data_IF_609271763067
#
_entry.id   IF_609271763067
#
_cell.length_a   1.000
_cell.length_b   1.000
_cell.length_c   1.000
_cell.angle_alpha   90.00
_cell.angle_beta   90.00
_cell.angle_gamma   90.00
#
_symmetry.space_group_name_H-M   'P 1'
#
loop_
_entity.id
_entity.type
_entity.pdbx_description
1 polymer ?
#
# COMPACT_ATOMS: atom_id res chain seq x y z
N UNK A 1 -42.99 10.41 55.58
CA UNK A 1 -41.57 9.80 56.03
C UNK A 1 -40.38 9.79 54.69
N UNK A 2 -40.19 11.17 53.91
CA UNK A 2 -39.29 11.52 53.26
C UNK A 2 -37.89 11.14 53.11
N UNK A 3 -37.06 10.09 52.48
CA UNK A 3 -36.13 9.27 52.60
C UNK A 3 -35.05 10.17 51.49
N UNK A 4 -34.23 11.09 51.30
CA UNK A 4 -33.48 11.66 50.90
C UNK A 4 -32.28 10.47 50.35
N UNK A 5 -31.87 10.49 49.22
CA UNK A 5 -30.78 10.23 48.99
C UNK A 5 -29.46 11.12 48.77
N UNK A 6 -28.42 10.33 48.68
CA UNK A 6 -27.20 11.46 48.88
C UNK A 6 -26.63 11.48 47.19
N UNK A 7 -26.21 13.08 47.05
CA UNK A 7 -25.00 13.25 45.68
C UNK A 7 -23.69 12.80 45.59
N UNK A 8 -23.87 12.03 44.49
CA UNK A 8 -22.91 11.26 43.63
C UNK A 8 -21.16 12.65 43.79
N UNK A 9 -20.07 12.15 44.42
CA UNK A 9 -19.42 13.05 43.89
C UNK A 9 -18.02 12.97 43.03
N UNK A 10 -18.37 14.38 42.09
CA UNK A 10 -17.73 13.97 40.80
C UNK A 10 -16.18 14.10 41.03
N UNK A 11 -15.42 13.33 40.93
CA UNK A 11 -14.17 13.24 40.50
C UNK A 11 -13.62 13.80 39.73
N UNK A 12 -12.86 15.30 39.40
CA UNK A 12 -11.66 15.85 38.54
C UNK A 12 -10.53 15.38 38.77
N UNK A 13 -10.43 15.21 37.41
CA UNK A 13 -8.53 14.46 37.84
C UNK A 13 -8.10 15.77 36.70
N UNK A 14 -7.22 16.09 37.75
CA UNK A 14 -6.36 17.05 37.35
C UNK A 14 -5.74 16.98 36.72
N UNK A 15 -5.18 17.55 35.18
CA UNK A 15 -3.79 16.87 34.34
C UNK A 15 -2.35 17.88 34.98
N UNK A 16 -1.75 16.96 36.28
CA UNK A 16 -0.39 17.94 36.52
C UNK A 16 0.63 17.24 34.96
N UNK A 17 0.70 19.63 34.44
CA UNK A 17 1.62 19.68 33.58
C UNK A 17 3.28 19.74 34.38
N UNK A 18 3.62 18.32 33.95
CA UNK A 18 5.46 18.22 34.71
C UNK A 18 6.24 19.15 33.39
N UNK A 19 6.24 20.70 33.90
CA UNK A 19 7.79 21.54 33.26
C UNK A 19 9.01 21.08 33.82
N UNK A 20 9.37 20.04 32.62
CA UNK A 20 10.81 19.83 32.91
C UNK A 20 11.41 21.21 32.25
N UNK A 21 11.96 21.99 32.48
CA UNK A 21 13.55 23.11 32.40
C UNK A 21 14.76 22.14 32.21
N UNK A 22 14.84 21.45 30.99
CA UNK A 22 16.28 20.33 30.86
C UNK A 22 17.57 21.49 30.31
N UNK A 23 18.47 22.69 30.55
CA UNK A 23 19.36 23.25 29.98
C UNK A 23 19.98 21.84 29.37
N UNK A 24 19.87 22.04 27.91
CA UNK A 24 20.44 21.57 26.92
C UNK A 24 21.51 22.33 26.62
N UNK A 25 23.18 21.96 27.01
CA UNK A 25 24.22 22.78 26.28
C UNK A 25 24.06 22.48 24.90
N UNK A 26 24.34 23.39 24.13
CA UNK A 26 24.64 23.32 22.83
C UNK A 26 25.85 22.70 22.72
N UNK A 27 25.82 21.70 21.67
CA UNK A 27 26.97 20.57 20.95
C UNK A 27 27.09 21.72 19.92
N UNK A 28 27.91 22.03 19.09
CA UNK A 28 28.59 22.66 17.94
C UNK A 28 27.98 22.10 16.79
N UNK A 29 27.07 22.27 16.11
CA UNK A 29 26.66 21.65 14.95
C UNK A 29 28.06 21.09 13.88
N UNK A 30 28.33 19.79 13.84
CA UNK A 30 29.54 18.96 13.22
C UNK A 30 28.65 19.17 11.47
N UNK A 31 29.91 20.06 10.73
CA UNK A 31 29.10 19.98 9.29
C UNK A 31 30.12 19.32 8.59
N UNK A 32 29.18 18.24 8.76
CA UNK A 32 29.85 16.81 7.94
C UNK A 32 28.23 16.98 6.68
N UNK A 33 28.62 16.72 5.51
CA UNK A 33 27.55 16.57 4.19
C UNK A 33 27.01 15.15 4.37
N UNK A 34 26.04 15.48 4.39
CA UNK A 34 24.98 14.35 4.36
C UNK A 34 25.45 13.39 3.25
N UNK A 35 25.72 11.82 4.24
CA UNK A 35 25.76 10.86 3.31
C UNK A 35 25.39 10.62 2.03
N UNK A 36 26.83 10.80 1.29
CA UNK A 36 26.15 10.61 -0.46
C UNK A 36 25.42 8.74 -0.56
N UNK A 37 23.89 9.66 -0.83
CA UNK A 37 23.15 8.09 -1.09
C UNK A 37 23.53 7.21 -1.88
N UNK A 38 23.50 6.00 -2.00
CA UNK A 38 23.83 4.73 -2.97
C UNK A 38 23.57 5.58 -3.86
N UNK A 39 24.14 4.81 -5.13
CA UNK A 39 23.49 5.45 -6.43
C UNK A 39 22.67 4.12 -6.45
N UNK A 40 21.35 4.38 -7.05
CA UNK A 40 20.76 3.25 -7.21
C UNK A 40 21.35 2.20 -8.79
N UNK A 41 21.29 1.40 -8.73
CA UNK A 41 21.76 0.53 -10.03
C UNK A 41 20.91 1.35 -10.87
N UNK A 42 21.19 1.13 -12.51
CA UNK A 42 20.78 1.60 -13.56
C UNK A 42 19.55 0.61 -13.75
N UNK A 43 18.37 1.38 -13.75
CA UNK A 43 17.55 0.28 -14.07
C UNK A 43 17.15 -0.95 -15.26
N UNK A 44 17.39 -2.05 -15.18
CA UNK A 44 16.59 -2.80 -15.78
C UNK A 44 16.11 -1.99 -17.33
N UNK A 45 16.84 -2.32 -18.33
CA UNK A 45 15.30 -1.73 -19.59
C UNK A 45 14.81 -2.03 -19.82
N UNK A 46 13.32 -1.74 -19.55
CA UNK A 46 12.29 -2.51 -19.45
C UNK A 46 11.84 -1.95 -20.43
N UNK A 47 10.94 -3.01 -21.40
CA UNK A 47 10.18 -2.85 -22.26
C UNK A 47 8.45 -1.98 -22.21
N UNK A 48 8.66 -0.86 -22.68
CA UNK A 48 7.73 0.80 -22.54
C UNK A 48 6.46 -0.49 -23.04
N UNK A 49 5.62 -0.97 -21.42
CA UNK A 49 4.85 -1.34 -21.55
C UNK A 49 3.86 -0.12 -22.29
N UNK A 50 2.29 -0.66 -23.11
CA UNK A 50 1.41 0.24 -23.70
C UNK A 50 0.67 1.15 -22.54
N UNK A 51 0.61 1.88 -22.09
CA UNK A 51 -0.79 2.66 -21.19
C UNK A 51 -1.81 1.92 -21.61
N UNK A 52 -2.17 1.34 -20.22
CA UNK A 52 -3.29 0.68 -20.43
C UNK A 52 -5.07 1.76 -20.29
N UNK A 53 -5.40 1.18 -20.78
CA UNK A 53 -6.87 2.30 -20.52
C UNK A 53 -7.21 1.99 -19.27
N UNK A 54 -7.57 2.78 -18.99
CA UNK A 54 -8.23 2.68 -17.09
C UNK A 54 -9.75 2.07 -17.25
N UNK A 55 -10.32 1.14 -16.91
CA UNK A 55 -11.15 0.82 -16.78
C UNK A 55 -12.48 1.57 -16.41
N UNK A 56 -13.42 1.49 -16.36
CA UNK A 56 -14.91 2.85 -15.64
C UNK A 56 -14.77 1.76 -13.93
N UNK A 57 -14.48 2.51 -12.83
CA UNK A 57 -15.05 2.12 -11.57
C UNK A 57 -16.88 1.50 -11.65
N UNK A 58 -16.62 0.27 -11.01
CA UNK A 58 -17.73 0.03 -10.79
C UNK A 58 -18.84 1.00 -9.78
N UNK A 59 -19.33 1.07 -10.15
CA UNK A 59 -20.99 2.21 -9.22
C UNK A 59 -20.76 2.28 -7.88
N UNK A 60 -20.95 3.55 -7.35
CA UNK A 60 -20.67 3.53 -5.78
C UNK A 60 -21.94 2.34 -5.16
N UNK A 61 -23.01 2.43 -5.60
CA UNK A 61 -23.78 1.29 -4.99
C UNK A 61 -24.04 0.27 -5.94
N UNK A 62 -23.01 -0.32 -6.52
CA UNK A 62 -23.17 -1.36 -7.13
C UNK A 62 -22.26 -2.52 -6.45
N UNK A 63 -22.82 -3.33 -5.99
CA UNK A 63 -22.34 -4.68 -4.39
C UNK A 63 -21.90 -6.33 -5.64
N UNK A 64 -22.32 -6.16 -6.89
CA UNK A 64 -22.60 -7.01 -8.01
C UNK A 64 -20.89 -8.05 -8.61
N UNK A 65 -20.30 -6.72 -8.47
CA UNK A 65 -18.47 -6.44 -8.71
C UNK A 65 -17.77 -7.74 -7.44
N UNK A 66 -18.43 -7.90 -5.85
CA UNK A 66 -17.62 -8.30 -4.93
C UNK A 66 -18.68 -9.63 -4.07
N UNK A 67 -19.96 -9.52 -4.75
CA UNK A 67 -20.73 -10.64 -4.11
C UNK A 67 -20.26 -12.04 -4.93
N UNK A 68 -20.25 -13.11 -3.92
CA UNK A 68 -19.64 -14.16 -4.26
C UNK A 68 -20.80 -14.78 -5.31
N UNK A 69 -19.90 -15.00 -6.38
CA UNK A 69 -20.68 -15.63 -7.95
C UNK A 69 -20.16 -17.08 -7.92
N UNK A 70 -21.22 -18.17 -8.50
CA UNK A 70 -20.94 -19.19 -9.08
C UNK A 70 -19.89 -19.49 -10.32
N UNK A 71 -18.75 -19.01 -9.51
CA UNK A 71 -17.51 -19.04 -10.24
C UNK A 71 -16.30 -19.99 -9.71
N UNK A 72 -15.20 -20.24 -10.03
CA UNK A 72 -14.43 -20.96 -9.44
C UNK A 72 -13.44 -20.10 -8.65
N UNK A 73 -13.45 -21.15 -7.01
CA UNK A 73 -12.64 -20.00 -6.45
C UNK A 73 -11.58 -20.40 -5.85
N UNK A 74 -10.86 -19.05 -5.60
CA UNK A 74 -9.67 -18.85 -4.91
C UNK A 74 -9.36 -19.85 -3.47
N UNK A 75 -8.10 -19.66 -2.86
CA UNK A 75 -8.30 -20.10 -1.60
C UNK A 75 -7.52 -18.90 -0.85
N UNK A 76 -8.14 -18.56 0.65
CA UNK A 76 -7.53 -18.25 1.98
C UNK A 76 -7.02 -18.85 2.59
N UNK A 77 -5.38 -17.94 2.84
CA UNK A 77 -4.68 -19.27 4.37
C UNK A 77 -4.11 -17.61 5.12
N UNK A 78 -3.79 -18.55 6.00
CA UNK A 78 -3.11 -17.58 7.15
C UNK A 78 -1.16 -18.20 6.94
N UNK A 79 -0.51 -17.24 7.08
CA UNK A 79 0.84 -17.31 6.92
C UNK A 79 1.37 -16.79 8.43
N UNK A 80 2.35 -17.50 8.70
CA UNK A 80 3.45 -17.09 9.92
C UNK A 80 4.21 -17.00 9.92
N UNK A 81 5.65 -16.03 10.23
CA UNK A 81 6.39 -16.16 10.44
C UNK A 81 7.18 -14.73 11.30
N UNK A 82 8.74 -15.34 11.39
CA UNK A 82 9.36 -14.34 12.05
C UNK A 82 9.73 -13.18 11.34
N UNK A 83 9.45 -11.95 11.97
CA UNK A 83 10.53 -10.55 11.02
C UNK A 83 11.66 -10.52 11.19
N UNK A 84 12.41 -9.57 10.87
CA UNK A 84 13.71 -9.18 11.26
C UNK A 84 14.22 -8.75 12.67
N UNK A 85 12.93 -8.43 13.01
CA UNK A 85 13.03 -8.46 14.99
C UNK A 85 12.74 -9.27 15.61
N UNK A 86 12.61 -10.57 15.34
CA UNK A 86 12.47 -11.86 16.00
C UNK A 86 10.59 -11.64 16.23
N UNK A 87 9.78 -10.94 16.36
CA UNK A 87 8.58 -10.73 16.61
C UNK A 87 7.61 -12.09 15.84
N UNK A 88 6.73 -12.75 15.90
CA UNK A 88 5.46 -12.90 15.57
C UNK A 88 4.82 -12.41 14.61
N UNK A 89 4.83 -12.64 13.64
CA UNK A 89 3.69 -12.16 12.54
C UNK A 89 3.05 -12.77 11.54
N UNK A 90 2.27 -12.32 10.87
CA UNK A 90 1.07 -13.10 10.10
C UNK A 90 0.83 -12.54 8.80
N UNK A 91 0.28 -13.16 8.02
CA UNK A 91 -0.53 -12.30 6.66
C UNK A 91 -1.57 -13.19 6.39
N UNK A 92 -2.27 -12.91 5.66
CA UNK A 92 -3.18 -13.81 4.74
C UNK A 92 -2.98 -13.77 3.40
N UNK A 93 -2.64 -14.98 2.97
CA UNK A 93 -2.48 -15.20 1.37
C UNK A 93 -3.63 -15.62 0.40
N UNK A 94 -3.92 -15.07 -0.72
CA UNK A 94 -5.18 -15.60 -1.75
C UNK A 94 -4.34 -16.31 -2.49
N UNK A 95 -4.99 -17.70 -2.89
CA UNK A 95 -4.23 -18.18 -3.95
C UNK A 95 -5.18 -18.34 -4.97
N UNK A 96 -5.19 -18.09 -6.39
CA UNK A 96 -5.50 -18.00 -7.45
C UNK A 96 -6.88 -19.04 -7.73
N UNK A 97 -8.22 -19.61 -8.27
CA UNK A 97 -9.00 -20.70 -8.74
C UNK A 97 -8.09 -21.99 -9.09
N UNK A 98 -7.22 -21.79 -10.09
CA UNK A 98 -6.26 -22.68 -10.28
C UNK A 98 -4.99 -22.72 -9.97
N UNK A 99 -4.75 -22.33 -9.13
CA UNK A 99 -3.61 -22.46 -8.00
C UNK A 99 -2.83 -24.18 -7.91
N UNK A 100 -4.00 -24.97 -7.35
CA UNK A 100 -4.31 -26.12 -7.02
C UNK A 100 -3.94 -27.34 -7.99
N UNK A 101 -4.83 -26.71 -8.80
CA UNK A 101 -4.31 -27.95 -10.42
C UNK A 101 -3.44 -27.59 -11.28
N UNK A 102 -3.34 -26.37 -11.23
CA UNK A 102 -1.77 -26.08 -12.60
C UNK A 102 -0.51 -25.72 -11.74
N UNK A 103 -0.17 -27.16 -11.22
CA UNK A 103 1.17 -26.94 -10.74
C UNK A 103 2.32 -26.65 -10.89
N UNK A 104 2.78 -26.39 -12.60
CA UNK A 104 3.94 -25.98 -13.79
C UNK A 104 3.66 -24.38 -13.36
N UNK A 105 2.37 -23.87 -12.72
CA UNK A 105 2.31 -22.53 -12.98
C UNK A 105 3.07 -21.63 -12.13
N UNK A 106 3.26 -20.13 -12.82
CA UNK A 106 3.81 -19.45 -11.53
C UNK A 106 3.05 -17.91 -11.90
N UNK A 107 2.92 -17.40 -10.45
CA UNK A 107 1.55 -16.19 -10.65
C UNK A 107 2.49 -14.76 -10.60
N UNK A 108 2.16 -13.84 -10.86
CA UNK A 108 2.57 -12.33 -10.19
C UNK A 108 1.99 -12.23 -9.18
N UNK A 109 2.80 -11.16 -7.69
CA UNK A 109 2.37 -11.51 -7.01
C UNK A 109 2.08 -9.67 -6.37
N UNK A 110 0.49 -9.83 -5.90
CA UNK A 110 0.11 -8.10 -5.38
C UNK A 110 0.10 -8.24 -4.00
N UNK A 111 0.87 -6.98 -3.02
CA UNK A 111 1.26 -7.13 -1.93
C UNK A 111 -0.15 -6.05 -1.94
N UNK A 112 -0.80 -5.99 -0.59
CA UNK A 112 -2.28 -5.23 -0.39
C UNK A 112 -2.11 -5.09 0.91
N UNK A 113 -2.11 -3.76 1.47
CA UNK A 113 -1.86 -2.91 2.77
C UNK A 113 -2.95 -2.94 3.33
N UNK A 114 -3.53 -2.87 4.53
CA UNK A 114 -4.53 -2.55 5.02
C UNK A 114 -4.12 -1.02 5.65
N UNK A 115 -5.56 -0.40 6.50
CA UNK A 115 -5.48 0.81 6.86
C UNK A 115 -5.30 0.61 8.70
N UNK A 116 -4.66 1.77 8.85
CA UNK A 116 -4.79 2.06 10.27
C UNK A 116 -5.87 1.46 11.12
N UNK A 117 -5.34 0.41 11.95
CA UNK A 117 -6.37 0.28 13.23
C UNK A 117 -6.79 -1.41 12.71
N UNK A 118 -6.51 -1.77 11.41
CA UNK A 118 -6.89 -2.71 10.61
C UNK A 118 -5.10 -4.14 10.84
N UNK A 119 -5.61 -4.84 10.54
CA UNK A 119 -4.96 -6.29 10.34
C UNK A 119 -4.78 -6.72 8.78
N UNK A 120 -3.94 -7.80 9.06
CA UNK A 120 -4.23 -8.69 7.93
C UNK A 120 -5.20 -9.32 7.29
N UNK A 121 -6.23 -9.72 7.80
CA UNK A 121 -7.70 -10.40 8.16
C UNK A 121 -8.85 -8.94 6.68
N UNK A 122 -8.58 -7.73 7.40
CA UNK A 122 -9.47 -6.97 6.06
C UNK A 122 -9.83 -6.99 4.84
N UNK A 123 -8.67 -6.97 4.68
CA UNK A 123 -8.92 -7.15 2.66
C UNK A 123 -9.85 -8.50 2.08
N UNK A 124 -9.35 -9.53 2.74
CA UNK A 124 -9.68 -11.07 3.07
C UNK A 124 -10.90 -11.30 3.45
N UNK A 125 -11.89 -10.13 4.55
CA UNK A 125 -12.96 -10.17 5.51
C UNK A 125 -14.22 -9.86 4.15
N UNK A 126 -15.10 -10.83 4.38
CA UNK A 126 -16.53 -10.93 4.24
C UNK A 126 -17.74 -10.26 4.21
N UNK A 127 -17.18 -9.58 5.53
CA UNK A 127 -18.03 -8.48 6.32
C UNK A 127 -18.12 -7.07 5.80
N UNK A 128 -19.49 -6.25 6.18
CA UNK A 128 -19.42 -4.78 6.18
C UNK A 128 -18.19 -4.25 5.98
N UNK A 129 -17.20 -4.11 6.69
CA UNK A 129 -16.41 -3.80 6.66
C UNK A 129 -15.14 -4.06 6.12
N UNK A 130 -14.92 -5.17 5.36
CA UNK A 130 -14.27 -5.98 4.96
C UNK A 130 -13.58 -5.79 3.62
N UNK A 131 -12.64 -6.05 2.48
CA UNK A 131 -12.20 -5.87 1.43
C UNK A 131 -12.59 -7.00 0.33
N UNK A 132 -13.16 -7.68 1.37
CA UNK A 132 -14.23 -8.73 -0.19
C UNK A 132 -12.74 -9.38 -1.47
N UNK A 133 -11.59 -9.03 -1.06
CA UNK A 133 -10.25 -9.12 -1.98
C UNK A 133 -10.18 -10.20 -2.94
N UNK A 134 -10.74 -11.51 -2.15
CA UNK A 134 -10.91 -13.02 -2.75
C UNK A 134 -11.79 -13.37 -4.28
N UNK A 135 -13.04 -12.89 -3.41
CA UNK A 135 -14.43 -12.68 -4.41
C UNK A 135 -14.39 -12.17 -5.44
N UNK A 136 -13.65 -10.58 -5.68
CA UNK A 136 -13.67 -9.62 -6.41
C UNK A 136 -12.34 -10.07 -7.36
N UNK A 137 -11.15 -11.04 -6.99
CA UNK A 137 -10.61 -11.74 -8.09
C UNK A 137 -10.98 -12.69 -8.51
N UNK A 138 -11.78 -13.68 -7.73
CA UNK A 138 -12.08 -14.86 -8.67
C UNK A 138 -13.40 -14.14 -9.62
N UNK A 139 -14.07 -13.34 -9.56
CA UNK A 139 -15.06 -12.69 -10.38
C UNK A 139 -14.14 -11.73 -11.27
N UNK A 140 -13.25 -11.60 -11.37
CA UNK A 140 -12.82 -11.08 -11.95
C UNK A 140 -11.62 -12.06 -13.01
N UNK A 141 -10.84 -12.73 -12.52
CA UNK A 141 -10.51 -13.97 -13.41
C UNK A 141 -11.62 -14.72 -14.00
N UNK A 142 -12.74 -15.28 -13.43
CA UNK A 142 -13.60 -15.93 -14.56
C UNK A 142 -14.15 -15.41 -15.26
N UNK A 143 -14.51 -14.03 -15.15
CA UNK A 143 -14.63 -12.62 -16.63
C UNK A 143 -13.61 -12.44 -17.48
N UNK A 144 -12.32 -13.08 -17.41
CA UNK A 144 -11.06 -12.77 -17.60
C UNK A 144 -10.73 -10.93 -18.07
N UNK A 145 -11.37 -10.19 -16.65
CA UNK A 145 -10.64 -9.27 -17.09
C UNK A 145 -9.17 -9.25 -16.12
N UNK A 146 -9.27 -9.84 -14.76
CA UNK A 146 -7.97 -10.08 -14.59
C UNK A 146 -7.13 -11.47 -14.70
N UNK A 147 -5.71 -10.92 -14.32
CA UNK A 147 -5.03 -11.95 -14.46
C UNK A 147 -4.82 -13.00 -13.10
N UNK A 148 -4.67 -14.61 -12.78
CA UNK A 148 -4.41 -14.90 -12.12
C UNK A 148 -3.62 -14.81 -11.27
N UNK A 149 -3.77 -13.89 -10.08
CA UNK A 149 -2.41 -13.78 -9.52
C UNK A 149 -2.14 -14.28 -7.74
N UNK A 150 -1.09 -14.48 -7.19
CA UNK A 150 -1.29 -14.65 -5.46
C UNK A 150 -1.64 -13.10 -4.79
N UNK A 151 -2.53 -12.93 -3.92
CA UNK A 151 -2.73 -11.57 -3.27
C UNK A 151 -2.17 -12.06 -1.75
N UNK A 152 -0.97 -10.86 -1.08
CA UNK A 152 -0.55 -11.37 0.38
C UNK A 152 -0.70 -9.91 1.03
N UNK A 153 -1.78 -9.80 1.76
CA UNK A 153 -2.34 -9.57 2.46
C UNK A 153 -1.77 -9.27 4.27
N UNK A 154 -0.37 -8.51 4.48
CA UNK A 154 0.69 -9.09 5.47
C UNK A 154 -0.30 -7.42 6.50
N UNK A 155 0.22 -8.20 7.98
CA UNK A 155 0.21 -6.92 9.29
C UNK A 155 0.66 -6.38 9.35
N UNK A 156 0.60 -4.67 8.57
CA UNK A 156 1.76 -3.98 8.66
C UNK A 156 1.24 -2.83 10.32
N UNK A 157 0.51 -3.49 11.01
CA UNK A 157 0.57 -2.96 12.55
C UNK A 157 2.14 -2.73 12.63
N UNK A 158 2.28 -1.62 13.36
CA UNK A 158 3.99 -0.58 14.16
C UNK A 158 5.09 -1.29 13.06
N UNK A 159 4.38 -1.15 11.96
CA UNK A 159 5.35 -0.60 11.03
C UNK A 159 5.17 0.64 10.26
N UNK A 160 3.78 1.16 9.78
CA UNK A 160 3.47 1.88 8.83
C UNK A 160 3.82 3.35 9.61
N UNK A 161 4.07 4.29 8.93
CA UNK A 161 4.71 5.61 9.32
C UNK A 161 4.29 6.62 8.64
N UNK A 162 3.33 7.69 9.12
CA UNK A 162 3.25 8.80 8.25
C UNK A 162 4.96 9.43 8.17
N UNK A 163 5.90 9.57 8.45
CA UNK A 163 7.45 10.06 8.61
C UNK A 163 8.30 9.13 7.35
N UNK A 164 8.83 10.08 6.17
CA UNK A 164 9.58 9.11 5.60
C UNK A 164 10.79 9.19 6.11
N UNK A 165 11.61 8.24 5.45
CA UNK A 165 13.03 7.59 5.86
C UNK A 165 14.07 8.15 4.77
N UNK A 166 15.00 8.52 4.83
CA UNK A 166 16.47 9.39 4.44
C UNK A 166 16.13 8.06 2.80
N UNK A 167 17.07 8.45 2.18
CA UNK A 167 17.24 7.65 0.80
C UNK A 167 18.06 6.19 1.45
N UNK A 168 18.33 5.05 1.23
CA UNK A 168 19.66 4.07 1.87
C UNK A 168 18.96 3.44 3.20
N UNK A 169 18.15 4.38 4.29
CA UNK A 169 17.66 3.33 5.28
C UNK A 169 16.49 3.43 5.06
N UNK A 170 15.81 1.93 5.16
CA UNK A 170 14.65 1.22 5.17
C UNK A 170 13.71 1.77 6.59
N UNK A 171 12.72 2.28 6.11
CA UNK A 171 11.63 2.37 7.72
C UNK A 171 11.54 0.81 7.99
N UNK A 172 11.03 0.77 9.02
CA UNK A 172 10.44 -0.63 9.41
C UNK A 172 9.65 -1.54 9.00
N UNK A 173 8.93 -1.18 7.68
CA UNK A 173 8.03 -1.97 6.56
C UNK A 173 8.85 -2.06 5.82
N UNK A 174 9.42 -1.38 5.23
CA UNK A 174 10.42 -1.30 4.00
C UNK A 174 11.48 -2.57 4.47
N UNK A 175 12.19 -2.51 5.80
CA UNK A 175 12.95 -3.53 6.04
C UNK A 175 12.35 -5.00 6.14
N UNK A 176 11.07 -5.21 6.87
CA UNK A 176 10.32 -6.49 7.09
C UNK A 176 9.75 -6.71 5.39
N UNK A 177 9.39 -6.49 4.51
CA UNK A 177 8.95 -6.96 3.01
C UNK A 177 10.08 -7.21 2.38
N UNK A 178 11.27 -6.34 2.67
CA UNK A 178 12.40 -6.94 1.95
C UNK A 178 13.36 -8.18 2.36
N UNK A 179 13.59 -8.13 3.92
CA UNK A 179 14.32 -9.25 4.81
C UNK A 179 13.15 -10.42 4.73
N UNK A 180 11.97 -10.81 4.87
CA UNK A 180 11.39 -11.22 5.41
C UNK A 180 9.87 -12.07 4.48
N UNK A 181 9.11 -10.38 4.08
CA UNK A 181 7.78 -11.01 3.63
C UNK A 181 7.82 -11.56 2.37
N UNK A 182 8.72 -10.49 1.25
CA UNK A 182 8.90 -10.97 -0.07
C UNK A 182 9.61 -12.13 0.09
N UNK A 183 10.77 -12.70 0.35
CA UNK A 183 11.61 -14.07 0.61
C UNK A 183 10.66 -15.34 1.10
N UNK A 184 10.00 -14.57 2.08
CA UNK A 184 8.91 -15.92 2.63
C UNK A 184 7.98 -16.03 1.36
N UNK A 185 7.12 -15.30 1.25
CA UNK A 185 6.06 -15.32 -0.10
C UNK A 185 7.09 -16.32 -1.47
N UNK A 186 8.15 -15.66 -1.45
CA UNK A 186 8.77 -16.54 -3.07
C UNK A 186 9.46 -18.01 -2.98
N UNK A 187 9.75 -17.91 -1.15
CA UNK A 187 10.19 -19.66 -0.90
C UNK A 187 9.02 -20.46 -0.54
N UNK A 188 7.33 -20.24 -0.47
CA UNK A 188 6.52 -20.85 0.09
C UNK A 188 5.43 -21.01 -1.46
N UNK A 189 5.41 -19.72 -2.16
CA UNK A 189 4.52 -20.02 -3.14
C UNK A 189 5.34 -20.05 -4.72
N UNK A 190 4.16 -20.20 -5.43
CA UNK A 190 4.77 -20.36 -7.03
C UNK A 190 4.88 -18.87 -7.68
N UNK A 191 5.68 -17.98 -7.27
CA UNK A 191 5.99 -16.60 -7.33
C UNK A 191 6.50 -16.77 -8.85
N UNK A 192 6.30 -15.52 -9.48
CA UNK A 192 7.24 -15.16 -10.54
C UNK A 192 7.91 -13.82 -9.73
N UNK A 193 8.73 -14.49 -9.27
CA UNK A 193 9.79 -13.92 -8.77
C UNK A 193 10.92 -12.72 -9.11
N UNK A 194 10.31 -11.79 -9.44
CA UNK A 194 10.92 -10.69 -10.33
C UNK A 194 10.24 -9.51 -9.92
N UNK A 195 10.87 -8.58 -10.11
CA UNK A 195 10.25 -6.77 -9.94
C UNK A 195 8.95 -7.11 -10.95
N UNK A 196 9.14 -7.45 -12.54
CA UNK A 196 8.06 -7.19 -12.83
C UNK A 196 6.67 -7.82 -12.70
N UNK A 197 6.72 -8.86 -11.97
CA UNK A 197 5.74 -8.90 -10.99
C UNK A 197 5.03 -9.00 -9.96
N UNK A 198 5.73 -7.36 -9.61
CA UNK A 198 5.57 -7.43 -7.95
C UNK A 198 4.90 -6.15 -7.97
N UNK A 199 3.25 -6.01 -7.39
CA UNK A 199 2.80 -5.10 -7.39
C UNK A 199 2.37 -4.74 -5.67
N UNK A 200 2.76 -3.69 -5.14
CA UNK A 200 2.19 -2.80 -4.01
C UNK A 200 1.31 -1.86 -4.43
N UNK A 201 0.04 -2.13 -3.23
CA UNK A 201 -1.33 -1.54 -3.22
C UNK A 201 -1.57 -1.47 -1.66
N UNK A 202 -2.13 -0.14 -1.33
CA UNK A 202 -3.08 0.13 0.28
C UNK A 202 -3.70 0.87 0.03
N UNK A 203 -4.25 0.93 1.21
CA UNK A 203 -5.72 2.05 1.24
C UNK A 203 -5.01 3.12 3.07
N UNK A 204 -5.05 3.86 2.47
CA UNK A 204 -5.17 4.80 4.28
C UNK A 204 -3.82 4.83 4.33
N UNK A 205 -3.31 3.88 6.35
CA UNK A 205 -1.86 3.82 5.99
C UNK A 205 -1.13 3.20 5.38
N UNK A 206 -1.90 2.65 5.07
CA UNK A 206 -1.40 0.76 3.98
C UNK A 206 -0.78 1.48 2.44
N UNK A 207 -1.57 2.52 2.43
CA UNK A 207 -0.73 3.34 1.11
C UNK A 207 0.23 4.83 1.44
N UNK A 208 0.98 4.91 2.60
CA UNK A 208 2.02 4.98 3.00
C UNK A 208 3.11 4.09 2.93
N UNK A 209 2.40 2.87 3.63
CA UNK A 209 3.42 1.68 3.40
C UNK A 209 3.63 2.04 1.87
N UNK A 210 2.61 1.90 0.31
CA UNK A 210 3.40 2.20 -0.53
C UNK A 210 4.02 3.15 -1.33
N UNK A 211 3.84 4.47 -0.49
CA UNK A 211 4.68 5.44 -0.66
C UNK A 211 5.72 5.54 -0.30
N UNK A 212 6.23 5.14 0.90
CA UNK A 212 7.58 5.10 1.77
C UNK A 212 8.43 3.49 1.34
N UNK A 213 7.37 2.44 1.27
CA UNK A 213 8.67 0.94 0.35
C UNK A 213 8.79 1.06 -1.00
N UNK A 214 7.51 2.22 -1.41
CA UNK A 214 7.60 1.40 -3.26
C UNK A 214 8.64 2.21 -3.78
N UNK A 215 8.44 3.53 -3.49
CA UNK A 215 9.41 4.41 -4.14
C UNK A 215 10.89 4.24 -4.21
N UNK A 216 11.44 3.92 -2.59
CA UNK A 216 12.98 3.45 -2.51
C UNK A 216 13.32 2.48 -3.44
N UNK A 217 12.67 1.71 -3.35
CA UNK A 217 12.30 0.41 -3.89
C UNK A 217 11.57 0.02 -5.56
N UNK A 218 11.96 0.45 -6.15
CA UNK A 218 11.71 0.12 -7.66
C UNK A 218 12.47 -0.81 -8.42
N UNK A 219 13.09 -1.26 -8.27
CA UNK A 219 14.19 -2.44 -8.26
C UNK A 219 13.27 -3.66 -7.77
N UNK A 220 12.92 -3.68 -6.94
CA UNK A 220 11.78 -4.44 -6.20
C UNK A 220 10.16 -4.74 -6.83
N UNK A 221 9.77 -3.58 -6.82
CA UNK A 221 8.37 -3.39 -7.26
C UNK A 221 8.39 -2.99 -8.48
N UNK A 222 7.53 -2.82 -8.81
CA UNK A 222 7.22 -2.47 -10.49
C UNK A 222 5.81 -1.59 -11.14
N UNK A 223 5.02 -1.66 -9.64
CA UNK A 223 3.39 -1.46 -10.10
C UNK A 223 3.26 -0.88 -8.53
N UNK A 224 2.49 0.71 -8.43
CA UNK A 224 2.38 1.39 -7.41
C UNK A 224 0.76 1.29 -7.67
N UNK A 225 0.06 1.39 -6.38
CA UNK A 225 -1.09 1.61 -6.25
C UNK A 225 -1.62 2.23 -4.83
N UNK A 226 -2.12 3.73 -4.50
CA UNK A 226 -2.38 4.21 -3.46
C UNK A 226 -3.72 4.57 -3.43
N UNK A 227 -4.49 4.11 -2.69
CA UNK A 227 -6.24 4.39 -1.98
C UNK A 227 -6.17 5.13 -1.04
N UNK A 228 -6.70 6.11 -1.23
CA UNK A 228 -7.13 7.11 -0.17
C UNK A 228 -6.14 7.78 1.09
N UNK A 229 -4.98 8.16 0.15
CA UNK A 229 -3.55 8.18 1.47
C UNK A 229 -3.16 9.23 0.46
N UNK A 230 -1.75 9.80 1.28
CA UNK A 230 -0.62 10.92 1.13
C UNK A 230 -0.50 11.39 2.00
N UNK A 231 0.65 12.29 2.21
CA UNK A 231 0.93 13.37 3.39
C UNK A 231 0.18 14.15 3.93
N UNK A 232 0.39 13.53 5.47
CA UNK A 232 -0.63 14.21 6.13
C UNK A 232 -0.61 16.06 6.73
N UNK A 233 1.14 15.85 6.35
CA UNK A 233 1.35 17.76 6.89
C UNK A 233 2.36 18.01 5.37
N UNK A 234 2.53 19.53 5.19
CA UNK A 234 3.25 19.93 4.41
C UNK A 234 4.40 19.77 5.03
N UNK A 235 5.16 19.36 6.33
CA UNK A 235 6.44 18.60 6.89
C UNK A 235 6.54 17.62 6.63
N UNK A 236 5.84 17.03 6.55
CA UNK A 236 6.25 15.33 5.88
C UNK A 236 6.43 15.02 4.45
N UNK A 237 5.59 16.09 3.65
CA UNK A 237 5.90 15.74 2.61
C UNK A 237 7.20 16.92 1.88
N UNK A 238 7.27 17.65 2.52
CA UNK A 238 8.77 18.43 2.13
C UNK A 238 10.21 17.62 2.70
N UNK A 239 9.56 17.05 3.90
CA UNK A 239 10.77 15.56 3.72
C UNK A 239 10.66 14.33 2.66
N UNK A 240 9.30 13.99 2.58
CA UNK A 240 9.76 13.22 1.26
C UNK A 240 10.21 13.85 -0.43
N UNK A 241 9.83 14.91 -0.41
CA UNK A 241 10.79 15.58 -1.81
C UNK A 241 12.05 15.83 -1.00
N UNK A 242 12.52 16.49 -0.10
CA UNK A 242 14.20 16.49 0.45
C UNK A 242 14.96 14.96 -0.10
N UNK A 243 14.24 13.83 0.62
CA UNK A 243 14.63 12.58 0.20
C UNK A 243 14.70 12.07 -0.97
N UNK A 244 13.42 12.37 -1.60
CA UNK A 244 13.07 11.46 -2.89
C UNK A 244 13.25 11.90 -3.88
N UNK A 245 13.17 13.59 -4.01
CA UNK A 245 12.89 14.61 -5.00
C UNK A 245 14.02 13.98 -6.19
N UNK A 246 15.00 13.71 -5.57
CA UNK A 246 16.23 13.42 -6.89
C UNK A 246 15.65 11.93 -8.13
N UNK A 247 14.85 11.21 -6.90
CA UNK A 247 14.24 9.58 -7.94
C UNK A 247 13.26 10.26 -8.59
N UNK A 248 12.47 11.29 -8.22
CA UNK A 248 11.12 11.87 -9.08
C UNK A 248 12.00 12.21 -10.29
N UNK A 249 12.73 13.23 -10.03
CA UNK A 249 12.92 13.78 -11.18
C UNK A 249 13.90 13.06 -12.36
N UNK A 250 14.41 11.94 -12.10
CA UNK A 250 15.29 11.34 -13.08
C UNK A 250 14.35 10.63 -14.25
N UNK A 251 14.27 11.35 -15.29
CA UNK A 251 13.48 10.76 -16.36
C UNK A 251 13.27 9.26 -16.59
N UNK A 252 14.51 8.20 -16.18
CA UNK A 252 13.90 7.35 -16.35
C UNK A 252 13.04 6.69 -15.35
N UNK A 253 12.93 7.54 -14.13
CA UNK A 253 11.92 6.78 -13.28
C UNK A 253 10.78 6.61 -13.81
N UNK A 254 10.24 7.08 -14.81
CA UNK A 254 8.58 6.63 -15.56
C UNK A 254 9.25 5.22 -15.93
N UNK A 255 9.83 5.21 -16.81
CA UNK A 255 10.04 3.89 -17.30
C UNK A 255 10.50 2.31 -16.23
N UNK A 256 10.89 3.25 -15.11
CA UNK A 256 10.69 1.59 -14.01
C UNK A 256 9.14 1.59 -13.52
N UNK A 257 7.95 2.14 -13.98
CA UNK A 257 6.83 1.87 -13.62
C UNK A 257 6.12 1.09 -14.88
N UNK A 258 5.83 0.07 -14.57
CA UNK A 258 4.78 -1.14 -15.51
C UNK A 258 3.60 -0.52 -16.01
N UNK A 259 3.08 0.31 -14.99
CA UNK A 259 1.71 0.80 -15.13
C UNK A 259 1.97 2.02 -14.43
N UNK A 260 1.34 3.21 -14.65
CA UNK A 260 1.55 4.64 -14.17
C UNK A 260 1.23 4.88 -13.08
N UNK A 261 1.80 5.62 -11.97
CA UNK A 261 0.87 5.34 -10.45
C UNK A 261 -0.29 5.63 -10.62
N UNK A 262 -1.00 4.48 -9.77
CA UNK A 262 -2.37 4.77 -9.41
C UNK A 262 -2.36 5.31 -7.90
N UNK A 263 -3.87 6.34 -8.20
CA UNK A 263 -3.78 7.45 -6.87
C UNK A 263 -5.22 7.74 -7.27
N UNK A 264 -5.87 7.30 -5.87
CA UNK A 264 -7.75 7.55 -5.91
C UNK A 264 -8.00 8.05 -4.74
N UNK A 265 -8.81 8.76 -4.41
CA UNK A 265 -9.77 9.03 -3.56
C UNK A 265 -11.05 9.69 -3.15
N UNK A 266 -11.84 9.13 -2.62
CA UNK A 266 -13.54 9.47 -2.45
C UNK A 266 -13.56 11.27 -2.36
N UNK A 267 -14.44 12.12 -2.98
CA UNK A 267 -14.49 13.24 -3.21
C UNK A 267 -15.29 14.21 -1.83
N UNK A 268 -15.36 12.83 -1.10
CA UNK A 268 -15.53 13.33 0.59
C UNK A 268 -14.94 12.78 1.62
N UNK A 269 -13.48 12.42 1.03
CA UNK A 269 -12.64 11.25 1.73
C UNK A 269 -11.69 12.40 2.86
N UNK A 270 -11.52 11.85 4.04
CA UNK A 270 -10.48 12.90 4.62
C UNK A 270 -8.86 13.02 4.06
N UNK A 271 -8.94 11.61 3.68
CA UNK A 271 -7.65 11.86 2.70
C UNK A 271 -7.31 12.28 1.32
N UNK A 272 -8.48 12.78 1.04
CA UNK A 272 -8.38 13.34 -0.15
C UNK A 272 -7.51 14.41 -0.66
N UNK A 273 -7.51 15.51 -0.03
CA UNK A 273 -6.48 16.76 0.26
C UNK A 273 -4.77 17.00 0.27
N UNK A 274 -4.85 15.11 1.41
CA UNK A 274 -2.88 14.72 1.38
C UNK A 274 -2.85 13.81 0.05
N UNK A 275 -3.93 12.97 -0.57
CA UNK A 275 -3.99 12.82 -1.65
C UNK A 275 -3.09 13.39 -2.91
N UNK A 276 -3.99 14.95 -2.79
CA UNK A 276 -3.84 16.10 -3.78
C UNK A 276 -2.22 16.82 -3.70
N UNK A 277 -1.95 16.56 -2.28
CA UNK A 277 -0.50 17.38 -2.29
C UNK A 277 0.68 16.71 -2.98
N UNK A 278 0.48 15.12 -2.57
CA UNK A 278 1.25 14.36 -3.11
C UNK A 278 1.13 14.02 -4.92
N UNK A 279 -0.31 14.49 -5.68
CA UNK A 279 -0.59 14.19 -6.45
C UNK A 279 0.69 15.53 -7.51
N UNK A 280 0.29 16.67 -6.45
CA UNK A 280 0.72 17.93 -7.26
C UNK A 280 2.38 18.07 -7.04
N UNK A 281 3.10 17.08 -6.12
CA UNK A 281 4.51 16.48 -6.31
C UNK A 281 4.49 15.96 -7.11
N UNK A 282 4.11 15.12 -7.60
CA UNK A 282 4.44 14.11 -8.76
C UNK A 282 4.39 14.85 -9.80
N UNK A 283 3.05 15.31 -10.08
CA UNK A 283 2.99 15.86 -11.31
C UNK A 283 4.35 17.27 -11.44
N UNK A 284 4.53 18.00 -10.73
CA UNK A 284 6.06 18.97 -10.58
C UNK A 284 7.07 18.12 -11.28
N UNK A 285 7.25 16.64 -10.90
CA UNK A 285 8.61 15.94 -11.35
C UNK A 285 8.32 15.32 -12.37
N UNK A 286 6.66 15.72 -13.68
CA UNK A 286 6.33 14.82 -14.65
C UNK A 286 6.24 13.28 -14.55
N UNK A 287 5.88 12.89 -13.17
CA UNK A 287 5.89 11.54 -12.94
C UNK A 287 4.39 10.81 -13.71
N UNK A 288 4.27 10.24 -14.44
CA UNK A 288 3.02 9.21 -15.51
C UNK A 288 2.12 8.96 -13.88
N UNK A 289 0.65 9.28 -13.88
CA UNK A 289 0.28 8.92 -13.09
C UNK A 289 -1.46 8.93 -13.43
N UNK A 290 -2.36 7.71 -12.59
CA UNK A 290 -3.91 7.64 -12.74
C UNK A 290 -4.40 8.47 -11.30
N UNK A 291 -4.85 9.26 -11.50
CA UNK A 291 -5.60 10.09 -10.54
C UNK A 291 -7.02 10.13 -10.81
N UNK A 292 -7.97 9.34 -9.67
CA UNK A 292 -9.13 8.54 -9.73
C UNK A 292 -9.66 9.05 -9.06
N UNK A 293 -10.70 10.53 -8.95
CA UNK A 293 -11.49 11.24 -7.69
C UNK A 293 -12.82 10.47 -8.06
N UNK A 294 -13.97 9.91 -6.85
CA UNK A 294 -14.66 8.98 -7.18
C UNK A 294 -15.74 9.60 -6.16
N UNK A 295 -16.88 9.12 -5.87
CA UNK A 295 -18.25 9.72 -5.18
C UNK A 295 -17.97 8.70 -3.70
N UNK A 296 -18.46 9.15 -2.96
CA UNK A 296 -18.11 9.24 -1.55
C UNK A 296 -16.86 9.01 -0.93
N UNK A 297 -16.76 9.03 0.20
CA UNK A 297 -15.59 9.23 1.13
C UNK A 297 -14.18 7.68 1.52
N UNK A 298 -14.02 7.77 2.45
CA UNK A 298 -12.99 7.09 3.44
C UNK A 298 -13.50 5.67 3.90
N UNK A 299 -13.83 4.82 2.90
CA UNK A 299 -14.69 3.68 3.53
C UNK A 299 -14.37 2.33 2.13
N UNK A 300 -14.95 1.45 2.84
CA UNK A 300 -14.65 0.13 2.06
C UNK A 300 -15.61 0.21 0.88
N UNK A 301 -16.59 0.58 0.66
CA UNK A 301 -17.18 1.00 -0.99
C UNK A 301 -16.65 1.22 -1.90
N UNK A 302 -15.69 2.57 -1.34
CA UNK A 302 -14.64 3.02 -2.56
C UNK A 302 -13.49 2.14 -2.70
N UNK A 303 -13.06 1.15 -1.42
CA UNK A 303 -11.42 0.42 -1.78
C UNK A 303 -12.03 -0.41 -2.84
N UNK A 304 -12.83 -1.37 -2.20
CA UNK A 304 -13.44 -2.50 -3.51
C UNK A 304 -13.51 -1.73 -4.86
N UNK A 305 -13.89 -0.76 -4.57
CA UNK A 305 -13.83 -0.38 -6.37
C UNK A 305 -12.57 -0.04 -7.16
N UNK A 306 -11.64 0.24 -5.92
CA UNK A 306 -10.25 0.78 -6.78
C UNK A 306 -9.57 -0.47 -6.97
N UNK A 307 -9.49 -1.70 -5.52
CA UNK A 307 -9.34 -2.96 -6.02
C UNK A 307 -10.12 -3.52 -7.33
N UNK A 308 -10.69 -3.63 -7.60
CA UNK A 308 -11.73 -3.67 -8.80
C UNK A 308 -11.12 -3.66 -10.32
N UNK A 309 -10.73 -1.86 -9.89
CA UNK A 309 -10.41 -1.22 -10.82
C UNK A 309 -8.95 -1.41 -11.40
N UNK A 310 -8.08 -1.20 -10.25
CA UNK A 310 -6.72 -1.64 -10.76
C UNK A 310 -5.95 -3.48 -10.96
N UNK A 311 -6.71 -4.09 -10.21
CA UNK A 311 -6.84 -5.26 -11.05
C UNK A 311 -6.53 -5.94 -12.01
N UNK A 312 -7.43 -5.52 -13.04
CA UNK A 312 -7.76 -5.32 -14.17
C UNK A 312 -6.32 -4.84 -15.54
N UNK A 313 -5.29 -3.32 -14.70
CA UNK A 313 -4.75 -3.58 -15.52
C UNK A 313 -3.28 -4.06 -14.79
N UNK A 314 -3.71 -4.21 -13.92
CA UNK A 314 -2.10 -5.23 -13.17
C UNK A 314 -1.48 -6.11 -13.76
N UNK A 315 0.02 -6.32 -13.74
CA UNK A 315 0.64 -7.34 -15.13
C UNK A 315 0.39 -7.24 -16.19
N UNK A 316 0.41 -6.11 -16.63
CA UNK A 316 -0.01 -6.07 -18.40
C UNK A 316 1.21 -6.85 -19.25
N UNK A 317 0.87 -7.15 -20.09
CA UNK A 317 1.46 -7.74 -21.16
C UNK A 317 2.45 -7.25 -21.79
N UNK A 318 3.56 -6.89 -21.68
CA UNK A 318 4.51 -5.99 -22.46
C UNK A 318 5.14 -6.75 -23.41
N UNK A 319 5.40 -6.28 -24.65
CA UNK A 319 6.23 -6.66 -25.57
C UNK A 319 7.64 -7.00 -24.58
N UNK A 320 8.32 -8.67 -25.46
CA UNK A 320 9.24 -8.85 -25.27
C UNK A 320 10.38 -7.89 -25.97
N UNK A 321 11.46 -7.08 -25.27
CA UNK A 321 12.23 -6.96 -26.04
C UNK A 321 13.34 -7.06 -26.70
#
# INVERSE_FOLDING_TARGET
MRKTLPVGSRVLVACAIFLFAGLLAAQPAGTGAPPRGRAMPPAPKVGVCPLPILPALPAYTDETFFARADVPHGKIEQANYKNYAGEDKRMHVYLPPDYASNTGARYPVLYLNHGGGDDDSKWSSEDRNGGYAGDILDNMISAGKAKPMIIVMPNTRGCATFDPSPIGIDDKCSQEYLKDIIPYVDSHYRTRASRDYRALAGLSMGGMVVIHTGFPHLDTFSELYIYSSGHISEATLKRFDEYYGAILQDPATNDRFRVPLYMAAGETDIALKNGQKDLALFDRYGLRNFWVLSSGGHEWANWRRYLNQTAQIMFPDCPAK
#
